data_IF_569579697242
#
_entry.id   IF_569579697242
#
_cell.length_a   1.000
_cell.length_b   1.000
_cell.length_c   1.000
_cell.angle_alpha   90.00
_cell.angle_beta   90.00
_cell.angle_gamma   90.00
#
_symmetry.space_group_name_H-M   'P 1'
#
loop_
_entity.id
_entity.type
_entity.pdbx_description
1 polymer ?
#
# COMPACT_ATOMS: atom_id res chain seq x y z
N UNK A 1 2.62 10.51 16.61
CA UNK A 1 2.30 9.49 16.48
C UNK A 1 1.55 8.38 17.56
N UNK A 2 2.18 7.69 18.58
CA UNK A 2 1.45 6.89 19.91
C UNK A 2 0.44 7.79 20.87
N UNK A 3 1.14 9.29 20.59
CA UNK A 3 0.44 10.64 21.74
C UNK A 3 -0.71 10.94 21.28
N UNK A 4 -1.15 11.11 19.61
CA UNK A 4 -1.59 11.66 19.04
C UNK A 4 -3.17 10.72 18.76
N UNK A 5 -4.11 11.24 19.38
CA UNK A 5 -5.40 10.87 19.53
C UNK A 5 -5.80 10.52 18.29
N UNK A 6 -6.00 11.19 17.24
CA UNK A 6 -6.13 11.51 16.15
C UNK A 6 -5.46 10.73 15.11
N UNK A 7 -4.31 9.99 15.61
CA UNK A 7 -3.52 9.16 14.26
C UNK A 7 -3.33 7.35 14.81
N UNK A 8 -4.42 6.89 13.69
CA UNK A 8 -4.43 5.56 14.22
C UNK A 8 -3.52 4.49 13.23
N UNK A 9 -2.48 3.87 13.97
CA UNK A 9 -1.66 2.89 12.46
C UNK A 9 -1.39 2.19 12.78
N UNK A 10 -1.92 0.58 11.55
CA UNK A 10 -1.97 -0.17 12.28
C UNK A 10 -1.25 -1.27 11.00
N UNK A 11 0.70 -1.86 11.45
CA UNK A 11 0.70 -2.21 10.04
C UNK A 11 0.17 -3.76 10.17
N UNK A 12 -0.35 -4.25 8.76
CA UNK A 12 -0.51 -5.60 8.31
C UNK A 12 0.48 -6.91 7.10
N UNK A 13 0.81 -7.56 7.26
CA UNK A 13 1.35 -8.56 6.26
C UNK A 13 0.52 -9.23 5.01
N UNK A 14 1.20 -9.36 4.37
CA UNK A 14 0.19 -9.65 3.25
C UNK A 14 -0.01 -11.33 3.27
N UNK A 15 0.80 -11.86 4.57
CA UNK A 15 0.44 -13.50 4.77
C UNK A 15 0.35 -14.44 3.58
N UNK A 16 1.45 -14.02 2.18
CA UNK A 16 1.39 -15.14 1.33
C UNK A 16 0.42 -14.31 0.28
N UNK A 17 -0.36 -13.65 0.22
CA UNK A 17 -1.08 -13.04 -0.66
C UNK A 17 -0.43 -12.46 -1.70
N UNK A 18 -1.09 -12.78 -3.47
CA UNK A 18 -0.34 -12.65 -4.08
C UNK A 18 0.08 -10.67 -4.58
N UNK A 19 -1.08 -10.38 -3.84
CA UNK A 19 -0.88 -8.93 -4.14
C UNK A 19 -0.19 -8.12 -3.06
N UNK A 20 -0.19 -6.62 -3.33
CA UNK A 20 0.64 -5.72 -2.14
C UNK A 20 -0.16 -5.26 -0.86
N UNK A 21 -1.39 -6.05 -0.53
CA UNK A 21 -2.52 -5.88 0.31
C UNK A 21 -2.68 -7.52 1.11
N UNK A 22 -2.34 -7.04 2.48
CA UNK A 22 -2.85 -7.75 3.12
C UNK A 22 -4.44 -8.71 2.96
N UNK A 23 -5.11 -9.50 3.19
CA UNK A 23 -6.06 -9.99 2.90
C UNK A 23 -7.47 -9.26 3.93
N UNK A 24 -7.37 -8.77 5.00
CA UNK A 24 -7.83 -8.11 6.22
C UNK A 24 -7.98 -6.56 5.85
N UNK A 25 -7.10 -6.13 4.55
CA UNK A 25 -7.38 -4.44 4.15
C UNK A 25 -8.55 -4.03 4.43
N UNK A 26 -9.34 -4.75 3.38
CA UNK A 26 -10.57 -4.24 3.06
C UNK A 26 -11.48 -4.17 4.41
N UNK A 27 -11.62 -5.19 4.98
CA UNK A 27 -12.25 -5.24 6.44
C UNK A 27 -11.74 -4.07 7.33
N UNK A 28 -10.85 -4.05 7.34
CA UNK A 28 -9.90 -2.72 8.40
C UNK A 28 -10.41 -1.52 7.93
N UNK A 29 -10.49 -1.34 6.88
CA UNK A 29 -10.62 0.18 5.95
C UNK A 29 -12.36 0.39 6.01
N UNK A 30 -13.26 -0.54 6.03
CA UNK A 30 -14.61 -0.30 6.28
C UNK A 30 -14.68 -0.44 8.23
N UNK A 31 -14.34 -1.06 8.40
CA UNK A 31 -13.90 -0.53 10.03
C UNK A 31 -13.67 0.49 10.70
N UNK A 32 -12.83 1.13 9.81
CA UNK A 32 -12.40 2.66 9.95
C UNK A 32 -13.33 3.62 9.64
N UNK A 33 -13.95 3.52 8.20
CA UNK A 33 -14.37 4.14 7.87
C UNK A 33 -16.21 4.33 8.82
N UNK A 34 -16.66 3.12 9.51
CA UNK A 34 -17.74 2.67 10.31
C UNK A 34 -17.18 3.79 11.59
N UNK A 35 -16.13 3.59 11.97
CA UNK A 35 -15.85 4.36 13.22
C UNK A 35 -15.86 5.86 13.05
N UNK A 36 -15.94 6.65 12.03
CA UNK A 36 -16.12 8.17 11.93
C UNK A 36 -14.85 8.30 11.28
N UNK A 37 -14.07 7.51 11.09
CA UNK A 37 -12.60 8.59 10.46
C UNK A 37 -12.63 8.96 9.24
N UNK A 38 -12.45 10.33 8.99
CA UNK A 38 -12.93 11.21 8.29
C UNK A 38 -11.48 10.29 7.02
N UNK A 39 -10.36 10.42 7.39
CA UNK A 39 -9.06 10.24 6.13
C UNK A 39 -8.79 8.44 6.46
N UNK A 40 -8.64 7.86 5.53
CA UNK A 40 -8.17 6.24 6.02
C UNK A 40 -6.77 6.27 4.29
N UNK A 41 -5.65 6.41 4.82
CA UNK A 41 -4.38 6.20 4.11
C UNK A 41 -3.96 4.38 4.38
N UNK A 42 -4.14 4.21 2.59
CA UNK A 42 -3.75 2.47 2.81
C UNK A 42 -2.23 2.28 2.22
N UNK A 43 -1.57 2.26 2.73
CA UNK A 43 -0.28 1.82 1.86
C UNK A 43 0.18 0.45 1.66
N UNK A 44 0.52 -0.19 0.38
CA UNK A 44 0.53 -1.31 -0.30
C UNK A 44 2.14 -1.92 0.41
N UNK A 45 2.66 -3.19 0.49
CA UNK A 45 3.75 -3.28 0.52
C UNK A 45 4.26 -3.40 -1.07
N UNK A 46 5.76 -3.59 -1.17
CA UNK A 46 6.54 -3.04 -2.36
C UNK A 46 6.17 -4.28 -3.27
N UNK A 47 5.19 -3.63 -4.26
CA UNK A 47 4.69 -4.59 -5.64
C UNK A 47 5.29 -4.24 -6.63
N UNK A 48 5.46 -5.01 -7.48
CA UNK A 48 5.62 -4.34 -9.26
C UNK A 48 4.13 -3.65 -9.14
N UNK A 49 4.32 -2.67 -10.20
CA UNK A 49 3.65 -1.90 -10.91
C UNK A 49 2.20 -2.32 -11.44
N UNK A 50 2.10 -3.75 -11.54
CA UNK A 50 1.19 -4.48 -12.15
C UNK A 50 0.12 -4.94 -11.10
N UNK A 51 0.74 -4.79 -9.95
CA UNK A 51 -0.48 -4.95 -8.63
C UNK A 51 -1.55 -3.71 -8.69
N UNK A 52 -2.87 -4.01 -8.64
CA UNK A 52 -3.94 -2.99 -8.81
C UNK A 52 -5.16 -3.41 -7.88
N UNK A 53 -4.83 -4.30 -7.00
CA UNK A 53 -5.69 -4.73 -6.36
C UNK A 53 -5.94 -3.62 -5.44
N UNK A 54 -5.31 -2.55 -5.15
CA UNK A 54 -5.61 -1.59 -4.21
C UNK A 54 -6.75 -0.55 -4.83
N UNK A 55 -7.10 -0.37 -6.07
CA UNK A 55 -8.09 0.06 -6.77
C UNK A 55 -9.53 -0.34 -6.41
N UNK A 56 -9.43 -1.69 -5.95
CA UNK A 56 -11.12 -2.35 -5.75
C UNK A 56 -11.28 -1.76 -4.69
N UNK A 57 -10.19 -1.22 -3.55
CA UNK A 57 -10.47 -0.52 -1.89
C UNK A 57 -10.63 0.85 -1.81
N UNK A 58 -9.68 1.55 -2.18
CA UNK A 58 -9.30 2.90 -2.17
C UNK A 58 -10.42 3.69 -2.82
N UNK A 59 -10.68 4.96 -2.63
CA UNK A 59 -11.67 5.79 -3.24
C UNK A 59 -10.53 6.53 -4.85
N UNK A 60 -9.41 7.01 -4.34
CA UNK A 60 -8.31 7.95 -4.76
C UNK A 60 -7.06 6.67 -4.85
N UNK A 61 -6.34 6.39 -5.73
CA UNK A 61 -4.93 5.40 -5.76
C UNK A 61 -3.91 6.41 -6.34
N UNK A 62 -2.85 6.87 -5.80
CA UNK A 62 -1.16 7.15 -6.00
C UNK A 62 -0.45 6.61 -5.97
N UNK A 63 0.16 7.11 -7.17
CA UNK A 63 1.27 5.97 -7.36
C UNK A 63 2.44 6.66 -6.98
N UNK A 64 3.20 6.14 -6.22
CA UNK A 64 4.68 6.79 -6.16
C UNK A 64 5.79 6.09 -6.79
N UNK A 65 6.35 6.89 -7.55
CA UNK A 65 7.61 6.54 -8.27
C UNK A 65 8.56 7.24 -7.91
N UNK A 66 9.96 7.28 -8.09
CA UNK A 66 11.29 7.44 -7.71
C UNK A 66 11.85 7.54 -9.27
N UNK A 67 12.14 8.74 -9.71
CA UNK A 67 13.13 9.54 -10.80
C UNK A 67 13.69 8.62 -11.30
N UNK A 68 13.80 7.81 -12.85
CA UNK A 68 14.97 7.17 -13.27
C UNK A 68 14.20 5.71 -13.25
N UNK A 69 13.13 5.34 -12.68
CA UNK A 69 13.07 3.78 -12.95
C UNK A 69 12.66 3.08 -14.17
N UNK A 70 13.05 3.80 -15.20
CA UNK A 70 13.25 3.41 -16.50
C UNK A 70 14.89 3.36 -16.80
N UNK A 71 15.18 1.70 -17.11
CA UNK A 71 15.86 0.69 -17.90
C UNK A 71 17.32 0.53 -16.75
N UNK A 72 17.72 1.50 -15.96
CA UNK A 72 19.37 1.61 -15.30
C UNK A 72 18.86 0.75 -13.90
N UNK A 73 17.86 1.03 -13.40
CA UNK A 73 17.22 0.29 -12.34
C UNK A 73 16.68 -1.17 -12.41
N UNK A 74 16.42 -1.19 -13.88
CA UNK A 74 15.86 -3.05 -14.27
C UNK A 74 17.60 -3.25 -14.56
N UNK A 75 18.39 -2.66 -15.74
CA UNK A 75 19.94 -3.33 -14.98
C UNK A 75 20.95 -3.57 -13.81
N UNK A 76 20.31 -2.65 -12.64
CA UNK A 76 20.47 -3.14 -11.16
C UNK A 76 19.88 -4.43 -10.63
N UNK A 77 18.54 -4.56 -11.14
CA UNK A 77 18.10 -5.63 -10.62
C UNK A 77 18.14 -7.12 -11.33
N UNK A 78 19.15 -7.22 -12.56
CA UNK A 78 19.29 -8.08 -13.83
C UNK A 78 20.35 -8.63 -12.94
N UNK A 79 21.34 -7.56 -12.48
CA UNK A 79 22.73 -8.05 -12.08
C UNK A 79 23.44 -7.73 -12.83
N UNK A 80 23.47 -6.87 -13.92
CA UNK A 80 24.47 -6.72 -15.23
C UNK A 80 25.08 -5.61 -15.14
N UNK A 81 25.66 -5.28 -13.48
CA UNK A 81 26.80 -4.37 -13.13
C UNK A 81 27.80 -5.32 -11.82
#
# INVERSE_FOLDING_TARGET
>A
HTGDSGVYIRSMGTRGSLGGLSRGTREATLLLDACGWDVIIIETVGVGQSEVDIIKIANTVCVVLVPGMGDDIQIMKAGIM
#
